data_IF_500496383830
#
_entry.id   IF_500496383830
#
_cell.length_a   1.000
_cell.length_b   1.000
_cell.length_c   1.000
_cell.angle_alpha   90.00
_cell.angle_beta   90.00
_cell.angle_gamma   90.00
#
_symmetry.space_group_name_H-M   'P 1'
#
loop_
_entity.id
_entity.type
_entity.pdbx_description
1 polymer ?
#
# COMPACT_ATOMS: atom_id res chain seq x y z
N UNK A 1 20.14 -25.51 12.91
CA UNK A 1 18.98 -25.48 12.17
C UNK A 1 18.95 -24.60 10.83
N UNK A 2 18.69 -25.31 9.23
CA UNK A 2 19.23 -24.22 7.96
C UNK A 2 18.23 -22.79 8.12
N UNK A 3 19.14 -21.75 8.18
CA UNK A 3 18.24 -20.58 7.62
C UNK A 3 17.17 -20.63 5.66
N UNK A 4 16.71 -21.87 5.70
CA UNK A 4 16.35 -21.65 4.03
C UNK A 4 14.72 -21.59 4.56
N UNK A 5 14.53 -20.23 3.62
CA UNK A 5 13.10 -19.73 3.30
C UNK A 5 12.61 -20.08 1.98
N UNK A 6 11.30 -20.81 2.31
CA UNK A 6 10.36 -20.96 1.09
C UNK A 6 10.10 -19.49 0.21
N UNK A 7 10.28 -18.52 0.62
CA UNK A 7 9.93 -17.64 -0.03
C UNK A 7 10.48 -16.19 0.79
N UNK A 8 10.84 -15.21 0.11
CA UNK A 8 11.21 -14.58 1.04
C UNK A 8 10.90 -13.11 -0.19
N UNK A 9 9.90 -12.02 1.02
CA UNK A 9 9.26 -11.03 0.15
C UNK A 9 9.90 -9.61 0.88
N UNK A 10 10.22 -8.50 0.03
CA UNK A 10 10.99 -7.74 0.20
C UNK A 10 10.45 -6.60 -0.10
N UNK A 11 10.39 -5.66 1.72
CA UNK A 11 9.52 -4.69 1.74
C UNK A 11 8.30 -4.75 2.29
N UNK A 12 8.19 -4.66 3.71
CA UNK A 12 6.87 -4.81 4.50
C UNK A 12 5.48 -3.48 3.82
N UNK A 13 5.50 -2.83 2.47
CA UNK A 13 4.34 -2.14 1.97
C UNK A 13 3.08 -2.80 1.60
N UNK A 14 2.23 -2.16 1.33
CA UNK A 14 1.12 -2.67 1.33
C UNK A 14 0.93 -4.25 0.26
N UNK A 15 1.82 -4.30 -0.82
CA UNK A 15 1.62 -5.22 -1.10
C UNK A 15 2.39 -6.61 -0.39
N UNK A 16 3.68 -6.05 -0.08
CA UNK A 16 4.66 -6.69 0.39
C UNK A 16 3.96 -7.54 1.84
N UNK A 17 3.00 -6.85 2.60
CA UNK A 17 2.61 -7.48 3.95
C UNK A 17 1.16 -8.42 3.35
N UNK A 18 0.91 -8.05 2.52
CA UNK A 18 -0.50 -9.28 1.70
C UNK A 18 0.10 -10.47 1.37
N UNK A 19 1.18 -9.96 0.70
CA UNK A 19 1.87 -11.73 -0.14
C UNK A 19 2.66 -12.33 1.25
N UNK A 20 2.90 -11.72 1.97
CA UNK A 20 3.05 -12.34 3.37
C UNK A 20 2.70 -13.26 4.22
N UNK A 21 1.35 -12.30 4.36
CA UNK A 21 0.10 -12.81 4.75
C UNK A 21 -0.31 -14.29 4.32
N UNK A 22 -0.25 -14.00 2.57
CA UNK A 22 -1.06 -14.78 2.12
C UNK A 22 -0.60 -16.44 1.99
N UNK A 23 1.09 -16.14 1.87
CA UNK A 23 2.13 -17.31 1.46
C UNK A 23 2.19 -18.02 2.93
N UNK A 24 2.32 -17.20 3.94
CA UNK A 24 2.61 -17.78 5.75
C UNK A 24 1.30 -18.34 5.84
N UNK A 25 0.05 -18.56 5.80
CA UNK A 25 -1.37 -18.63 5.55
C UNK A 25 -1.17 -20.46 5.37
N UNK A 26 -0.61 -21.00 4.91
CA UNK A 26 0.12 -22.60 4.89
C UNK A 26 1.01 -22.26 5.70
N UNK A 27 1.32 -23.36 6.73
CA UNK A 27 1.94 -23.62 7.80
C UNK A 27 3.09 -24.32 7.28
N UNK A 28 3.04 -25.34 6.27
CA UNK A 28 4.12 -25.71 5.20
C UNK A 28 4.83 -24.58 4.91
N UNK A 29 4.58 -23.31 4.47
CA UNK A 29 5.26 -22.93 4.08
C UNK A 29 6.11 -21.22 4.98
N UNK A 30 7.71 -21.55 4.94
CA UNK A 30 8.60 -20.80 5.89
C UNK A 30 8.79 -19.55 4.95
N UNK A 31 7.96 -18.56 5.41
CA UNK A 31 7.98 -17.05 4.94
C UNK A 31 9.17 -16.41 5.31
N UNK A 32 9.97 -15.27 4.53
CA UNK A 32 11.31 -13.91 5.66
C UNK A 32 10.44 -12.95 4.83
N UNK A 33 10.00 -12.29 5.55
CA UNK A 33 9.85 -10.80 5.47
C UNK A 33 10.68 -9.56 5.86
N UNK A 34 10.90 -9.50 4.62
CA UNK A 34 12.62 -8.23 4.81
C UNK A 34 12.08 -6.94 4.47
N UNK A 35 12.20 -6.04 5.57
CA UNK A 35 12.21 -4.62 5.69
C UNK A 35 13.29 -3.42 6.06
N UNK A 36 13.76 -2.56 5.11
CA UNK A 36 14.60 -1.56 5.02
C UNK A 36 14.76 -0.81 6.43
N UNK A 37 13.13 -0.32 6.59
CA UNK A 37 12.83 0.56 7.86
C UNK A 37 13.03 0.27 8.94
N UNK A 38 12.32 0.83 10.04
CA UNK A 38 11.64 0.72 11.10
C UNK A 38 10.73 -0.29 11.38
N UNK A 39 10.60 -0.78 12.69
CA UNK A 39 9.03 -1.17 12.58
C UNK A 39 8.21 0.21 13.24
N UNK A 40 7.03 0.02 13.13
CA UNK A 40 6.23 0.99 12.71
C UNK A 40 5.57 1.19 14.05
N UNK A 41 5.49 -0.13 15.04
CA UNK A 41 5.06 -0.48 16.78
C UNK A 41 6.23 -0.04 17.55
N UNK A 42 7.05 0.91 16.93
CA UNK A 42 8.25 1.68 18.32
C UNK A 42 7.91 2.86 18.34
N UNK A 43 7.84 3.10 19.50
CA UNK A 43 7.69 4.56 20.05
C UNK A 43 9.10 5.38 19.54
N UNK A 44 8.98 6.73 19.08
CA UNK A 44 7.96 7.65 18.34
C UNK A 44 6.81 7.48 17.28
N UNK A 45 7.43 6.18 16.61
CA UNK A 45 6.98 5.69 15.49
C UNK A 45 5.60 5.74 15.42
N UNK A 46 5.18 4.62 16.08
CA UNK A 46 3.40 4.37 16.12
C UNK A 46 2.44 5.27 16.70
N UNK A 47 3.04 6.04 17.21
CA UNK A 47 1.90 7.18 17.15
C UNK A 47 2.13 8.22 16.59
N UNK A 48 3.02 8.31 15.47
CA UNK A 48 3.10 9.41 14.15
C UNK A 48 2.23 8.38 13.24
N UNK A 49 2.36 7.21 12.96
CA UNK A 49 1.57 6.71 12.16
C UNK A 49 -0.13 6.43 12.28
N UNK A 50 -0.21 6.74 13.58
CA UNK A 50 -1.48 6.08 13.91
C UNK A 50 -2.31 7.36 13.67
N UNK A 51 -2.19 8.77 13.51
CA UNK A 51 -2.31 9.91 13.46
C UNK A 51 -2.58 10.10 12.20
N UNK A 52 -4.04 11.26 11.77
CA UNK A 52 -4.21 11.08 10.26
C UNK A 52 -2.73 12.32 9.68
N UNK A 53 -2.51 13.18 10.55
CA UNK A 53 -1.34 14.36 10.39
C UNK A 53 0.02 13.73 10.57
N UNK A 54 0.08 12.68 10.97
CA UNK A 54 1.48 12.22 11.61
C UNK A 54 2.68 11.95 10.27
N UNK A 55 2.23 11.64 9.61
CA UNK A 55 2.98 12.22 8.25
C UNK A 55 4.05 13.11 8.25
N UNK A 56 3.40 14.01 8.35
CA UNK A 56 4.05 15.28 8.21
C UNK A 56 5.33 15.38 9.37
N UNK A 57 5.45 14.48 10.11
CA UNK A 57 6.24 14.20 10.86
C UNK A 57 7.62 13.25 10.78
N UNK A 58 6.85 12.62 10.02
CA UNK A 58 7.61 11.11 8.91
C UNK A 58 8.43 11.81 7.51
N UNK A 59 7.41 12.49 7.00
CA UNK A 59 8.74 12.42 5.59
C UNK A 59 9.80 12.99 5.10
N UNK A 60 9.89 13.99 6.61
CA UNK A 60 11.30 14.93 6.39
C UNK A 60 12.53 14.02 6.72
N UNK A 61 12.09 12.91 7.42
CA UNK A 61 13.29 12.21 7.75
C UNK A 61 13.87 11.11 6.91
N UNK A 62 14.69 10.40 6.70
CA UNK A 62 15.73 9.68 6.09
C UNK A 62 15.21 8.52 6.68
N UNK A 63 15.13 8.61 7.88
CA UNK A 63 15.13 6.97 8.34
C UNK A 63 13.83 6.42 7.99
N UNK A 64 12.85 7.05 7.66
CA UNK A 64 10.97 6.79 7.34
C UNK A 64 10.84 6.93 5.66
N UNK A 65 11.74 7.79 4.91
CA UNK A 65 11.70 8.13 3.90
C UNK A 65 12.93 8.05 2.95
N UNK A 66 12.72 7.00 1.63
CA UNK A 66 14.20 7.33 0.35
C UNK A 66 14.06 8.82 0.25
N UNK A 67 12.82 9.00 0.61
CA UNK A 67 13.25 10.94 -0.43
C UNK A 67 13.70 10.66 -1.68
N UNK A 68 13.23 10.12 -2.59
CA UNK A 68 13.45 9.55 -3.91
C UNK A 68 12.80 11.46 -4.73
N UNK A 69 13.79 11.60 -5.69
CA UNK A 69 12.70 12.63 -6.53
C UNK A 69 12.91 12.25 -8.05
N UNK A 70 11.68 12.69 -8.63
CA UNK A 70 11.39 12.38 -9.74
C UNK A 70 12.11 12.91 -10.83
N UNK A 71 12.80 12.83 -11.81
CA UNK A 71 14.19 13.43 -13.01
C UNK A 71 12.55 14.18 -13.57
N UNK A 72 12.90 15.54 -13.49
CA UNK A 72 11.75 16.50 -15.02
C UNK A 72 11.89 15.79 -16.28
N UNK A 73 10.65 16.28 -17.30
CA UNK A 73 10.64 16.25 -18.48
C UNK A 73 9.99 17.03 -18.71
N UNK A 74 10.18 17.65 -20.19
CA UNK A 74 9.62 18.62 -20.85
C UNK A 74 7.88 19.01 -20.39
N UNK A 75 7.14 17.76 -20.04
CA UNK A 75 5.39 17.93 -20.16
C UNK A 75 5.20 18.68 -18.93
N UNK A 76 6.75 18.30 -17.62
CA UNK A 76 6.50 18.82 -16.22
C UNK A 76 7.08 20.11 -15.88
N UNK A 77 7.92 20.49 -17.47
CA UNK A 77 8.65 22.30 -17.25
C UNK A 77 9.79 22.01 -16.47
N UNK A 78 11.02 20.42 -16.81
CA UNK A 78 11.82 20.01 -15.84
C UNK A 78 11.73 20.32 -14.73
N UNK A 79 10.73 20.51 -13.92
CA UNK A 79 10.50 20.60 -12.96
C UNK A 79 11.32 19.30 -11.94
N UNK A 80 11.80 18.97 -11.05
CA UNK A 80 11.68 18.06 -9.60
C UNK A 80 11.10 18.38 -8.82
N UNK A 81 10.21 16.74 -9.01
CA UNK A 81 8.90 16.40 -8.30
C UNK A 81 9.72 15.81 -7.09
N UNK A 82 9.15 16.13 -5.70
CA UNK A 82 9.49 15.56 -4.68
C UNK A 82 8.75 13.89 -4.68
N UNK A 83 9.12 12.67 -4.19
CA UNK A 83 8.68 11.74 -4.55
C UNK A 83 8.86 10.73 -3.10
N UNK A 84 8.11 10.95 -1.84
CA UNK A 84 8.44 10.29 -1.10
C UNK A 84 8.26 8.92 -0.46
N UNK A 85 8.78 8.07 -0.39
CA UNK A 85 8.75 6.44 -0.41
C UNK A 85 8.80 6.17 1.18
N UNK A 86 7.90 5.56 1.48
CA UNK A 86 8.24 5.10 2.81
C UNK A 86 9.21 4.01 3.26
N UNK A 87 9.75 4.14 4.11
CA UNK A 87 11.34 3.29 4.72
C UNK A 87 10.84 2.96 5.80
N UNK A 88 9.66 2.27 6.06
CA UNK A 88 9.72 1.79 7.71
C UNK A 88 8.14 0.57 7.15
N UNK A 89 8.02 -0.32 8.20
CA UNK A 89 7.18 -1.36 8.57
C UNK A 89 5.71 -0.85 7.74
N UNK A 90 5.15 -1.45 7.17
CA UNK A 90 3.85 -0.72 6.51
C UNK A 90 4.30 0.06 4.98
N UNK A 91 5.53 0.22 4.80
CA UNK A 91 5.87 1.25 4.00
C UNK A 91 5.08 2.63 3.49
N UNK A 92 4.66 2.81 2.44
CA UNK A 92 3.95 4.34 1.94
C UNK A 92 2.52 3.89 2.06
N UNK A 93 1.59 3.33 2.75
CA UNK A 93 0.88 2.93 3.58
C UNK A 93 1.19 3.59 5.41
N UNK A 94 2.31 3.56 5.76
CA UNK A 94 2.26 4.61 7.05
C UNK A 94 2.55 5.92 7.03
N UNK A 95 3.05 6.32 5.73
CA UNK A 95 3.30 7.87 5.14
C UNK A 95 2.23 8.48 4.79
N UNK A 96 1.15 7.54 4.14
CA UNK A 96 0.61 8.65 2.85
C UNK A 96 -0.62 9.59 3.76
N UNK A 97 -1.89 9.65 3.09
CA UNK A 97 -3.22 10.80 3.41
C UNK A 97 -4.03 10.01 4.03
N UNK A 98 -4.33 8.67 4.11
CA UNK A 98 -4.95 7.65 4.21
C UNK A 98 -6.39 7.46 3.44
N UNK A 99 -5.98 7.88 1.85
CA UNK A 99 -7.46 8.36 1.44
C UNK A 99 -7.11 6.81 0.30
N UNK A 100 -8.53 5.92 0.43
CA UNK A 100 -8.45 4.99 -0.35
C UNK A 100 -9.63 5.41 -1.63
N UNK A 101 -8.66 5.19 -2.68
CA UNK A 101 -9.70 5.49 -3.86
C UNK A 101 -8.78 4.08 -4.76
N UNK A 102 -9.53 3.89 -6.02
CA UNK A 102 -9.32 2.99 -7.13
C UNK A 102 -9.06 3.91 -8.35
N UNK A 103 -8.63 3.27 -9.27
CA UNK A 103 -8.31 3.90 -10.89
C UNK A 103 -9.67 3.84 -11.22
N UNK A 104 -10.25 4.30 -12.09
CA UNK A 104 -11.19 4.57 -12.83
C UNK A 104 -11.10 3.26 -13.98
N UNK A 105 -12.94 2.94 -14.63
CA UNK A 105 -12.53 1.78 -15.32
C UNK A 105 -11.61 1.90 -16.93
N UNK A 106 -11.53 3.09 -16.95
CA UNK A 106 -11.23 3.17 -18.69
C UNK A 106 -9.15 3.00 -18.31
N UNK A 107 -9.04 3.42 -16.92
CA UNK A 107 -7.42 3.22 -16.57
C UNK A 107 -7.16 1.83 -16.95
N UNK A 108 -7.65 0.78 -16.13
CA UNK A 108 -7.80 -1.01 -16.38
C UNK A 108 -7.56 -1.32 -17.61
N UNK A 109 -9.08 -0.68 -18.26
CA UNK A 109 -9.30 -1.36 -19.86
C UNK A 109 -8.07 -1.07 -20.51
N UNK A 110 -7.90 0.14 -20.49
CA UNK A 110 -6.23 1.16 -21.31
C UNK A 110 -5.34 -0.33 -21.15
N UNK A 111 -5.29 -0.86 -19.75
CA UNK A 111 -4.08 -1.75 -19.85
C UNK A 111 -4.14 -3.15 -20.79
N UNK A 112 -5.38 -3.43 -21.04
CA UNK A 112 -5.83 -4.15 -22.03
C UNK A 112 -5.85 -3.89 -23.20
N UNK A 113 -5.98 -2.73 -23.89
CA UNK A 113 -6.00 -2.44 -24.91
C UNK A 113 -4.30 -2.63 -25.39
N UNK A 114 -3.62 -1.98 -24.46
CA UNK A 114 -2.36 -2.24 -24.45
C UNK A 114 -1.45 -3.73 -24.38
N UNK A 115 -2.74 -4.52 -24.23
CA UNK A 115 -2.15 -6.17 -24.75
C UNK A 115 -1.68 -6.77 -23.08
N UNK A 116 -2.53 -6.19 -22.01
CA UNK A 116 -2.69 -6.79 -20.77
C UNK A 116 -3.60 -7.86 -20.34
N UNK A 117 -3.80 -8.73 -20.83
CA UNK A 117 -5.31 -9.64 -20.65
C UNK A 117 -5.22 -10.23 -19.22
N UNK A 118 -6.32 -9.94 -18.76
CA UNK A 118 -7.26 -10.05 -17.49
C UNK A 118 -7.04 -9.20 -16.73
N UNK A 119 -6.48 -7.74 -17.09
CA UNK A 119 -6.38 -6.75 -15.98
C UNK A 119 -7.29 -5.52 -16.32
N UNK A 120 -8.85 -5.79 -17.06
CA UNK A 120 -9.80 -4.85 -17.10
C UNK A 120 -10.11 -4.92 -16.25
N UNK A 121 -11.04 -3.66 -16.01
CA UNK A 121 -11.84 -2.87 -14.15
C UNK A 121 -12.69 -4.31 -14.09
N UNK A 122 -13.18 -5.29 -14.56
CA UNK A 122 -14.28 -6.66 -14.43
C UNK A 122 -13.35 -7.36 -13.70
N UNK A 123 -12.11 -7.88 -14.32
CA UNK A 123 -10.76 -8.14 -13.80
C UNK A 123 -10.56 -8.19 -12.72
N UNK A 124 -9.85 -6.93 -12.69
CA UNK A 124 -9.20 -6.80 -10.76
C UNK A 124 -10.53 -6.43 -10.03
N UNK A 125 -11.63 -5.96 -10.36
CA UNK A 125 -12.85 -5.92 -9.25
C UNK A 125 -12.56 -6.84 -8.12
N UNK A 126 -13.15 -8.24 -8.03
CA UNK A 126 -13.16 -9.18 -7.21
C UNK A 126 -11.91 -9.39 -6.44
N UNK A 127 -10.59 -8.70 -6.84
CA UNK A 127 -9.42 -8.73 -5.91
C UNK A 127 -9.67 -7.56 -5.11
N UNK A 128 -9.63 -6.37 -5.61
CA UNK A 128 -10.15 -5.30 -4.94
C UNK A 128 -11.02 -5.36 -3.50
N UNK A 129 -12.41 -5.99 -4.41
CA UNK A 129 -13.21 -6.29 -2.95
C UNK A 129 -12.65 -7.64 -1.99
N UNK A 130 -12.18 -8.36 -2.35
CA UNK A 130 -11.26 -9.22 -1.67
C UNK A 130 -10.60 -8.91 -0.16
N UNK A 131 -10.12 -7.84 -0.46
CA UNK A 131 -9.02 -7.13 0.52
C UNK A 131 -9.81 -6.36 1.36
N UNK A 132 -10.95 -5.53 0.80
CA UNK A 132 -11.79 -4.33 1.37
C UNK A 132 -12.68 -4.99 2.70
N UNK A 133 -12.93 -4.61 3.41
CA UNK A 133 -13.41 -4.19 4.47
C UNK A 133 -14.27 -2.99 4.47
N UNK A 134 -15.39 -2.54 4.26
CA UNK A 134 -16.44 -1.63 3.89
C UNK A 134 -17.13 -1.28 4.83
N UNK A 135 -17.13 -0.26 5.87
CA UNK A 135 -18.27 0.37 6.79
C UNK A 135 -19.65 0.65 6.14
N UNK A 136 -19.49 0.93 4.90
CA UNK A 136 -20.56 1.43 4.29
C UNK A 136 -21.58 0.36 3.42
N UNK A 137 -22.71 1.26 3.26
CA UNK A 137 -23.79 0.02 2.65
C UNK A 137 -23.57 -0.58 1.58
N UNK A 138 -23.17 -0.01 0.58
CA UNK A 138 -22.92 0.07 -0.57
C UNK A 138 -21.52 -1.48 -1.23
N UNK A 139 -22.34 -2.58 -1.26
CA UNK A 139 -22.24 -3.83 -1.80
C UNK A 139 -21.84 -4.02 -3.10
N UNK A 140 -22.15 -3.46 -4.18
CA UNK A 140 -22.16 -3.48 -5.73
C UNK A 140 -20.35 -3.66 -5.83
N UNK A 141 -19.88 -2.40 -5.46
CA UNK A 141 -18.22 -1.97 -5.52
C UNK A 141 -17.56 -1.78 -4.47
N UNK A 142 -18.06 -2.36 -3.38
CA UNK A 142 -17.46 -2.81 -2.11
C UNK A 142 -16.95 -4.07 -1.80
N UNK A 143 -16.33 -4.42 -1.02
CA UNK A 143 -15.75 -5.61 -0.15
C UNK A 143 -16.74 -5.69 1.35
N UNK A 144 -16.53 -6.92 1.89
CA UNK A 144 -16.52 -7.23 3.40
C UNK A 144 -16.06 -8.24 4.02
N UNK A 145 -15.13 -8.34 4.81
CA UNK A 145 -14.24 -9.06 5.58
C UNK A 145 -12.91 -9.24 5.32
N UNK A 146 -12.22 -8.19 3.96
CA UNK A 146 -11.19 -8.25 3.65
C UNK A 146 -10.37 -7.62 4.86
N UNK A 147 -8.65 -7.62 4.50
CA UNK A 147 -8.02 -7.01 6.10
C UNK A 147 -7.77 -5.58 5.62
N UNK A 148 -8.40 -4.47 4.64
CA UNK A 148 -8.34 -3.40 4.85
C UNK A 148 -9.62 -2.76 5.00
N UNK A 149 -9.71 -1.95 6.34
CA UNK A 149 -10.84 -1.27 6.64
C UNK A 149 -10.80 0.48 6.26
N UNK A 150 -12.13 0.23 5.55
CA UNK A 150 -12.26 1.53 4.82
C UNK A 150 -13.98 1.61 5.07
N UNK A 151 -13.63 3.33 5.59
CA UNK A 151 -14.96 3.76 6.07
C UNK A 151 -14.99 5.36 5.39
N UNK A 152 -15.98 5.82 5.47
CA UNK A 152 -16.41 6.84 4.94
C UNK A 152 -15.81 8.03 5.80
N UNK A 153 -15.02 9.23 5.74
CA UNK A 153 -14.35 10.28 6.72
C UNK A 153 -16.16 10.78 7.71
N UNK A 154 -15.79 10.61 8.99
CA UNK A 154 -16.87 11.19 10.10
C UNK A 154 -17.11 12.82 9.52
N UNK A 155 -18.32 12.82 9.10
CA UNK A 155 -18.64 14.58 9.06
C UNK A 155 -17.79 15.37 9.89
N UNK A 156 -16.98 16.48 9.50
CA UNK A 156 -16.24 17.37 10.14
C UNK A 156 -17.79 18.38 10.64
N UNK A 157 -18.13 18.10 11.65
CA UNK A 157 -19.13 19.15 12.55
C UNK A 157 -18.69 20.46 12.86
#
# INVERSE_FOLDING_TARGET
MSDAFDYIVIGSGSAGSLMANRLSADPANRVALIEAGPSDRTWPVNIKTAMPVGNIFLLPHEKYNWKQSLVGNAAVHDRQINFPRGKLFGGCSAINGGVYIRGQKADYDAWVDAGNVGWSYADVLPAFKAVENYAGPDKAWHGKGGELDVQKPKSWN
#
